data_IF_123601844901
#
_entry.id   IF_123601844901
#
_cell.length_a   1.000
_cell.length_b   1.000
_cell.length_c   1.000
_cell.angle_alpha   90.00
_cell.angle_beta   90.00
_cell.angle_gamma   90.00
#
_symmetry.space_group_name_H-M   'P 1'
#
loop_
_entity.id
_entity.type
_entity.pdbx_description
1 polymer ?
#
# COMPACT_ATOMS: atom_id res chain seq x y z
N UNK A 1 1.28 4.29 13.79
CA UNK A 1 1.51 3.65 12.36
C UNK A 1 2.15 4.39 11.52
N UNK A 2 2.19 4.74 10.60
CA UNK A 2 2.90 4.74 9.49
C UNK A 2 2.30 4.64 8.24
N UNK A 3 1.29 5.19 7.65
CA UNK A 3 0.81 5.33 6.10
C UNK A 3 0.86 6.47 5.26
N UNK A 4 1.79 5.72 3.98
CA UNK A 4 2.16 6.64 2.75
C UNK A 4 0.78 6.77 2.01
N UNK A 5 0.65 7.92 1.73
CA UNK A 5 -0.64 8.41 0.70
C UNK A 5 -0.16 8.69 -0.52
N UNK A 6 -1.59 8.50 -1.11
CA UNK A 6 -1.88 9.55 -2.73
C UNK A 6 -3.42 9.18 -2.97
N UNK A 7 -3.57 10.25 -2.41
CA UNK A 7 -5.34 10.68 -2.97
C UNK A 7 -6.06 9.91 -2.06
N UNK A 8 -7.75 11.56 -1.63
CA UNK A 8 -8.80 11.13 -1.40
C UNK A 8 -9.17 10.07 -0.81
N UNK A 9 -8.76 8.59 -1.76
CA UNK A 9 -9.40 7.44 -1.60
C UNK A 9 -8.84 6.34 -0.37
N UNK A 10 -8.16 7.10 0.44
CA UNK A 10 -7.51 6.52 1.47
C UNK A 10 -8.10 6.87 2.67
N UNK A 11 -9.17 7.60 3.15
CA UNK A 11 -9.21 7.84 4.16
C UNK A 11 -10.24 6.30 5.21
N UNK A 12 -10.75 5.53 4.54
CA UNK A 12 -11.28 4.82 4.76
C UNK A 12 -10.62 3.62 5.86
N UNK A 13 -9.29 3.81 4.89
CA UNK A 13 -7.95 2.33 5.24
C UNK A 13 -7.85 2.87 6.58
N UNK A 14 -7.11 4.28 6.50
CA UNK A 14 -6.77 5.25 7.73
C UNK A 14 -7.48 5.75 9.07
N UNK A 15 -8.91 5.15 8.58
CA UNK A 15 -10.00 4.97 9.53
C UNK A 15 -10.49 4.25 9.64
N UNK A 16 -10.33 2.84 9.62
CA UNK A 16 -9.96 1.74 9.84
C UNK A 16 -8.93 1.09 11.17
N UNK A 17 -7.78 2.15 10.67
CA UNK A 17 -6.69 1.32 11.57
C UNK A 17 -7.12 2.63 12.45
N UNK A 18 -7.60 3.92 12.44
CA UNK A 18 -7.85 4.65 13.79
C UNK A 18 -9.47 4.31 14.60
N UNK A 19 -10.14 3.28 14.11
CA UNK A 19 -11.15 2.83 14.60
C UNK A 19 -10.56 1.55 15.37
N UNK A 20 -9.49 0.83 15.04
CA UNK A 20 -8.86 0.06 15.78
C UNK A 20 -7.87 0.48 16.71
N UNK A 21 -7.80 1.59 17.19
CA UNK A 21 -7.18 2.34 18.23
C UNK A 21 -5.70 2.85 18.13
N UNK A 22 -5.54 2.89 16.25
CA UNK A 22 -4.14 3.49 16.15
C UNK A 22 -3.90 4.25 16.13
N UNK A 23 -3.22 5.46 16.44
CA UNK A 23 -2.03 6.74 16.16
C UNK A 23 -1.66 6.68 15.04
N UNK A 24 -2.06 7.52 14.27
CA UNK A 24 -1.66 7.39 12.84
C UNK A 24 -0.44 8.15 12.37
N UNK A 25 0.39 8.13 11.49
CA UNK A 25 1.20 9.08 10.58
C UNK A 25 0.76 8.84 9.55
N UNK A 26 -0.11 9.89 8.73
CA UNK A 26 -0.06 9.69 7.15
C UNK A 26 0.84 10.82 6.60
N UNK A 27 1.34 10.85 5.40
CA UNK A 27 2.05 11.54 4.26
C UNK A 27 1.38 11.47 2.97
N UNK A 28 1.41 12.72 2.41
CA UNK A 28 0.82 12.89 0.89
C UNK A 28 1.87 14.35 0.48
N UNK A 29 1.84 14.17 -0.74
CA UNK A 29 2.30 15.66 -1.17
C UNK A 29 1.28 16.90 -1.21
N UNK A 30 -0.15 16.41 -1.05
CA UNK A 30 -1.26 17.69 -0.64
C UNK A 30 -1.83 17.31 0.34
N UNK A 31 -0.97 19.25 0.54
CA UNK A 31 -1.58 19.62 2.65
C UNK A 31 -3.36 19.38 2.51
N UNK A 32 -3.84 20.15 1.44
CA UNK A 32 -5.00 19.72 1.89
C UNK A 32 -5.47 18.66 1.71
N UNK A 33 -5.40 17.46 1.16
CA UNK A 33 -5.99 15.89 1.67
C UNK A 33 -5.62 15.76 2.94
N UNK A 34 -4.40 16.18 3.09
CA UNK A 34 -3.87 15.34 4.39
C UNK A 34 -4.77 15.83 5.75
N UNK A 35 -5.00 17.35 5.31
CA UNK A 35 -5.92 18.41 6.76
C UNK A 35 -7.16 17.21 7.00
N UNK A 36 -7.71 17.24 5.68
CA UNK A 36 -9.30 16.31 5.36
C UNK A 36 -9.07 15.45 6.31
N UNK A 37 -8.53 14.25 6.00
CA UNK A 37 -8.12 13.02 6.75
C UNK A 37 -7.97 13.11 7.75
N UNK A 38 -7.13 13.81 8.24
CA UNK A 38 -6.85 14.15 9.22
C UNK A 38 -7.96 14.42 10.69
N UNK A 39 -8.95 15.71 10.33
CA UNK A 39 -10.15 15.72 10.62
C UNK A 39 -10.91 14.89 10.70
N UNK A 40 -11.04 13.32 9.72
CA UNK A 40 -11.53 12.34 9.75
C UNK A 40 -11.06 11.49 11.05
N UNK A 41 -10.07 11.49 11.33
CA UNK A 41 -9.30 10.52 11.99
C UNK A 41 -9.58 10.88 13.38
N UNK A 42 -9.61 12.08 13.95
CA UNK A 42 -9.72 12.60 14.82
C UNK A 42 -10.91 12.39 15.54
N UNK A 43 -11.50 12.52 15.01
CA UNK A 43 -13.03 11.40 15.29
C UNK A 43 -13.55 10.25 16.21
N UNK A 44 -11.99 9.09 16.40
CA UNK A 44 -12.00 7.83 16.30
C UNK A 44 -10.73 8.26 17.99
N UNK A 45 -10.79 9.21 18.42
CA UNK A 45 -10.14 9.71 19.59
C UNK A 45 -8.52 9.33 19.71
N UNK A 46 -7.93 9.04 18.19
CA UNK A 46 -6.51 8.92 18.05
C UNK A 46 -5.75 9.79 17.71
N UNK A 47 -4.54 10.05 17.75
CA UNK A 47 -3.39 10.84 17.64
C UNK A 47 -3.19 10.82 16.03
N UNK A 48 -3.07 11.95 15.24
CA UNK A 48 -3.13 11.98 13.89
C UNK A 48 -1.94 13.14 13.60
N UNK A 49 -0.79 12.99 12.91
CA UNK A 49 0.23 13.70 12.73
C UNK A 49 0.34 13.56 10.99
N UNK A 50 0.48 14.20 10.15
CA UNK A 50 0.80 14.56 8.85
C UNK A 50 1.96 15.06 8.76
N UNK A 51 2.35 14.63 7.26
CA UNK A 51 3.48 15.18 6.80
C UNK A 51 3.57 15.59 5.37
N UNK A 52 3.65 16.72 4.76
CA UNK A 52 3.85 17.46 3.12
C UNK A 52 5.12 16.79 2.74
N UNK A 53 5.05 15.41 2.21
CA UNK A 53 6.41 15.01 1.36
C UNK A 53 6.07 14.42 0.23
N UNK A 54 6.93 14.32 -0.62
CA UNK A 54 6.68 13.53 -1.90
C UNK A 54 7.98 11.95 -1.47
N UNK A 55 7.13 11.22 -1.66
CA UNK A 55 7.77 9.57 -1.40
C UNK A 55 8.88 9.16 -2.12
N UNK A 56 8.90 10.01 -3.68
CA UNK A 56 10.44 10.20 -4.57
C UNK A 56 11.83 10.57 -4.16
N UNK A 57 11.21 11.41 -3.00
CA UNK A 57 12.35 12.54 -2.48
C UNK A 57 13.23 11.87 -1.36
N UNK A 58 14.27 11.26 -1.32
CA UNK A 58 14.70 10.18 -0.31
C UNK A 58 15.00 10.76 1.00
N UNK A 59 15.57 12.09 0.96
CA UNK A 59 15.99 12.76 2.11
C UNK A 59 14.51 13.64 2.71
N UNK A 60 13.12 13.93 1.54
CA UNK A 60 12.14 14.21 2.90
C UNK A 60 11.52 12.89 3.58
N UNK A 61 11.67 11.70 2.98
CA UNK A 61 11.31 10.38 3.88
C UNK A 61 12.12 9.89 4.86
N UNK A 62 13.35 10.22 4.60
CA UNK A 62 14.56 10.21 5.87
C UNK A 62 14.05 10.97 7.11
N UNK A 63 13.90 12.01 6.64
CA UNK A 63 13.70 13.62 7.78
C UNK A 63 12.27 12.62 8.31
N UNK A 64 11.18 12.53 7.98
CA UNK A 64 10.47 12.24 8.71
C UNK A 64 10.05 11.05 9.12
N UNK A 65 10.64 10.10 8.66
CA UNK A 65 10.79 8.56 9.28
C UNK A 65 12.05 8.57 10.79
N UNK A 66 12.38 9.75 10.81
CA UNK A 66 13.87 9.37 11.48
C UNK A 66 12.79 10.25 12.50
N UNK A 67 12.54 11.55 12.57
CA UNK A 67 11.73 12.41 13.32
C UNK A 67 10.61 11.55 14.32
N UNK A 68 10.74 10.39 13.61
CA UNK A 68 9.37 9.42 14.79
C UNK A 68 10.27 8.59 16.13
N UNK A 69 9.21 8.89 17.36
CA UNK A 69 9.97 7.84 18.18
C UNK A 69 9.42 6.49 18.56
N UNK A 70 7.90 6.09 17.55
CA UNK A 70 7.58 4.90 17.37
C UNK A 70 6.99 4.40 16.08
N UNK A 71 7.74 3.29 15.38
CA UNK A 71 6.98 2.99 14.23
C UNK A 71 6.39 1.55 14.86
N UNK A 72 5.58 1.15 14.62
CA UNK A 72 4.95 -0.59 14.65
C UNK A 72 4.51 -1.14 13.46
N UNK A 73 4.05 -0.17 12.75
CA UNK A 73 3.24 -0.62 11.43
C UNK A 73 3.46 0.39 10.20
N UNK A 74 4.04 0.01 8.93
CA UNK A 74 4.67 0.99 7.86
C UNK A 74 3.86 0.00 6.97
N UNK A 75 2.34 0.82 6.17
CA UNK A 75 1.76 0.78 4.75
C UNK A 75 2.20 1.75 3.98
N UNK A 76 2.54 0.94 3.01
CA UNK A 76 3.33 1.31 1.87
C UNK A 76 2.80 1.26 1.02
N UNK A 77 1.85 2.81 0.58
CA UNK A 77 0.56 2.45 -0.32
C UNK A 77 1.24 3.29 -1.54
N UNK A 78 1.70 4.16 -1.57
CA UNK A 78 2.26 5.33 -2.91
C UNK A 78 2.58 4.40 -3.88
N UNK A 79 1.54 4.57 -5.05
CA UNK A 79 1.79 3.93 -6.44
C UNK A 79 0.73 4.49 -7.58
N UNK A 80 0.84 4.52 -8.74
CA UNK A 80 0.41 5.11 -9.75
C UNK A 80 0.72 4.18 -11.00
N UNK A 81 -0.22 4.06 -12.34
CA UNK A 81 -0.53 3.59 -13.12
C UNK A 81 -0.51 4.50 -14.24
N UNK A 82 0.17 3.99 -15.66
CA UNK A 82 0.11 5.13 -16.71
C UNK A 82 -0.18 3.32 -17.97
N UNK A 83 -1.51 3.49 -18.59
CA UNK A 83 -1.91 2.44 -19.26
C UNK A 83 -0.87 2.80 -20.34
N UNK A 84 -0.24 2.10 -21.00
CA UNK A 84 0.45 2.26 -22.63
C UNK A 84 0.67 0.67 -22.93
N UNK A 85 0.22 0.73 -24.31
CA UNK A 85 0.66 -0.70 -24.95
C UNK A 85 2.57 -0.77 -24.96
N UNK A 86 2.40 -1.89 -25.16
CA UNK A 86 4.17 -1.84 -24.80
C UNK A 86 5.20 -1.28 -26.05
N UNK A 87 4.69 -1.40 -26.93
CA UNK A 87 5.42 -0.61 -28.52
C UNK A 87 5.04 0.65 -28.13
N UNK A 88 4.65 1.21 -27.56
CA UNK A 88 4.34 2.70 -27.08
C UNK A 88 4.93 3.38 -25.66
N UNK A 89 5.42 2.15 -25.14
CA UNK A 89 5.91 2.86 -23.38
C UNK A 89 6.54 4.14 -23.85
N UNK A 90 6.40 5.14 -23.12
CA UNK A 90 7.32 6.26 -23.28
C UNK A 90 8.60 5.96 -22.13
N UNK A 91 9.74 5.82 -22.17
CA UNK A 91 10.70 6.14 -21.39
C UNK A 91 10.61 6.60 -19.84
N UNK A 92 10.46 8.21 -19.99
CA UNK A 92 9.38 9.02 -19.07
C UNK A 92 9.04 8.32 -18.23
N UNK A 93 7.75 7.62 -18.64
CA UNK A 93 6.87 7.22 -18.49
C UNK A 93 7.28 5.86 -17.43
N UNK A 94 7.82 5.16 -18.03
CA UNK A 94 8.74 3.86 -17.22
C UNK A 94 9.22 4.14 -16.37
N UNK A 95 10.27 5.33 -15.89
CA UNK A 95 10.67 5.60 -15.45
C UNK A 95 10.54 6.40 -14.54
N UNK A 96 9.53 6.72 -14.30
CA UNK A 96 8.75 7.63 -13.09
C UNK A 96 7.86 6.47 -12.44
N UNK A 97 7.04 5.46 -13.08
CA UNK A 97 6.43 4.26 -12.21
C UNK A 97 7.45 3.71 -12.01
N UNK A 98 8.42 3.44 -11.80
CA UNK A 98 9.61 2.41 -11.31
C UNK A 98 10.04 3.89 -10.40
N UNK A 99 10.33 5.12 -10.43
CA UNK A 99 10.50 5.34 -8.92
C UNK A 99 9.52 5.69 -8.09
N UNK A 100 8.32 5.74 -8.80
CA UNK A 100 6.93 5.76 -7.36
C UNK A 100 6.54 4.52 -6.93
N UNK A 101 6.75 3.39 -7.35
CA UNK A 101 5.88 2.33 -7.74
C UNK A 101 6.92 0.67 -6.55
N UNK A 102 8.30 0.94 -7.24
CA UNK A 102 9.31 0.21 -6.78
C UNK A 102 10.35 1.07 -6.15
N UNK A 103 10.76 1.52 -6.34
CA UNK A 103 12.28 2.40 -5.09
C UNK A 103 11.67 3.50 -4.32
N UNK A 104 10.26 3.74 -4.58
CA UNK A 104 9.73 4.91 -3.53
C UNK A 104 9.45 3.66 -2.34
N UNK A 105 8.72 2.57 -2.90
CA UNK A 105 8.66 1.78 -1.58
C UNK A 105 9.29 1.24 -1.18
N UNK A 106 10.44 0.39 -1.50
CA UNK A 106 11.63 0.25 -1.18
C UNK A 106 12.48 1.20 -0.25
N UNK A 107 12.70 2.25 -0.38
CA UNK A 107 13.44 3.48 0.31
C UNK A 107 12.49 3.45 1.59
N UNK A 108 11.09 3.54 1.62
CA UNK A 108 10.44 3.58 2.98
C UNK A 108 10.22 2.27 3.34
N UNK A 109 10.51 0.84 3.47
CA UNK A 109 10.66 0.11 3.54
C UNK A 109 11.92 -0.06 4.62
N UNK A 110 13.06 0.37 3.91
CA UNK A 110 14.31 -0.25 4.61
C UNK A 110 14.26 0.90 5.72
N UNK A 111 14.36 2.50 5.23
CA UNK A 111 14.51 3.20 6.50
C UNK A 111 13.55 2.92 7.77
N UNK A 112 12.41 2.54 7.37
CA UNK A 112 11.44 2.08 8.04
C UNK A 112 12.13 0.90 8.91
N UNK A 113 12.17 -0.09 8.39
CA UNK A 113 12.58 -1.44 9.05
C UNK A 113 13.96 -0.91 10.12
N UNK A 114 15.03 0.11 9.10
CA UNK A 114 16.06 0.50 10.44
C UNK A 114 15.95 0.91 11.54
N UNK A 115 14.92 2.26 11.59
CA UNK A 115 14.15 2.75 12.84
C UNK A 115 13.24 1.78 13.72
N UNK A 116 12.77 0.55 13.25
CA UNK A 116 12.27 -0.31 14.12
C UNK A 116 13.15 -1.07 14.46
N UNK A 117 14.29 -1.43 13.89
CA UNK A 117 15.21 -1.91 14.83
C UNK A 117 15.95 -1.01 16.13
N UNK A 118 16.16 -0.06 15.63
CA UNK A 118 16.78 0.92 16.45
C UNK A 118 15.91 0.92 17.67
N UNK A 119 14.77 1.27 17.67
CA UNK A 119 13.57 1.40 18.25
C UNK A 119 13.38 0.49 19.20
N UNK A 120 14.42 -1.15 18.91
CA UNK A 120 13.38 -1.73 18.81
C UNK A 120 12.08 -1.82 19.55
N UNK A 121 11.19 -1.40 18.78
CA UNK A 121 9.59 -1.55 18.27
C UNK A 121 9.27 -2.65 18.91
N UNK A 122 8.29 -3.02 19.72
CA UNK A 122 7.72 -4.31 20.25
C UNK A 122 8.22 -5.38 19.96
N UNK A 123 8.55 -5.60 21.78
CA UNK A 123 9.92 -6.89 21.72
C UNK A 123 9.26 -8.12 21.79
N UNK A 124 7.91 -7.80 22.04
CA UNK A 124 6.91 -9.42 21.81
C UNK A 124 6.45 -9.86 20.18
N UNK A 125 6.08 -8.91 20.16
CA UNK A 125 5.33 -8.31 18.52
C UNK A 125 5.60 -8.09 17.16
N UNK A 126 7.00 -7.67 17.46
CA UNK A 126 7.90 -6.61 16.63
C UNK A 126 7.46 -5.84 15.64
N UNK A 127 7.44 -5.21 14.36
CA UNK A 127 7.08 -4.42 13.03
C UNK A 127 6.40 -5.16 12.36
N UNK A 128 5.48 -4.67 12.13
CA UNK A 128 5.03 -4.53 10.50
C UNK A 128 4.89 -3.98 9.35
N UNK A 129 5.45 -4.66 8.28
CA UNK A 129 5.69 -3.44 6.71
C UNK A 129 4.63 -4.26 6.03
N UNK A 130 3.25 -4.07 5.92
CA UNK A 130 2.40 -3.73 4.48
C UNK A 130 2.96 -3.39 3.12
N UNK A 131 3.04 -3.87 2.01
CA UNK A 131 3.01 -3.58 0.74
C UNK A 131 1.95 -3.47 -0.18
N UNK A 132 1.74 -2.37 -0.26
CA UNK A 132 0.30 -2.59 -1.62
C UNK A 132 0.47 -3.30 -2.78
N UNK A 133 0.39 -3.80 -3.32
CA UNK A 133 0.58 -4.55 -4.40
C UNK A 133 -0.89 -4.65 -5.38
N UNK A 134 -0.76 -5.62 -6.25
CA UNK A 134 -2.38 -5.49 -6.64
C UNK A 134 -2.03 -7.09 -7.33
N UNK A 135 -3.67 -7.52 -7.81
CA UNK A 135 -3.70 -9.01 -8.62
C UNK A 135 -2.45 -8.48 -9.86
N UNK A 136 -2.22 -7.73 -10.55
CA UNK A 136 -1.42 -7.61 -11.55
C UNK A 136 0.08 -8.09 -11.15
N UNK A 137 0.55 -8.43 -9.71
CA UNK A 137 1.84 -8.68 -9.25
C UNK A 137 1.51 -10.25 -9.35
N UNK A 138 0.98 -10.78 -9.71
CA UNK A 138 0.40 -12.12 -10.10
C UNK A 138 -0.05 -12.39 -11.03
N UNK A 139 -0.98 -11.71 -11.88
CA UNK A 139 -0.80 -12.40 -13.54
C UNK A 139 -0.90 -10.92 -14.53
N UNK A 140 -0.82 -10.81 -15.80
CA UNK A 140 -0.45 -10.11 -16.76
C UNK A 140 -1.69 -9.06 -17.27
N UNK A 141 -1.62 -8.10 -17.70
CA UNK A 141 -2.86 -7.43 -18.04
C UNK A 141 -2.76 -6.39 -19.05
N UNK A 142 -3.86 -6.27 -20.24
CA UNK A 142 -3.52 -5.86 -21.06
C UNK A 142 -2.87 -3.89 -20.78
N UNK A 143 -2.14 -3.50 -21.56
CA UNK A 143 -1.28 -2.41 -21.42
C UNK A 143 -1.23 -1.63 -20.00
N UNK A 144 -0.38 -2.79 -19.38
CA UNK A 144 0.33 -2.53 -18.04
C UNK A 144 1.30 -3.45 -17.85
N UNK A 145 2.44 -3.39 -18.79
CA UNK A 145 3.26 -4.08 -18.92
C UNK A 145 4.56 -3.53 -17.83
N UNK A 146 4.24 -2.16 -17.66
CA UNK A 146 5.10 -1.63 -16.39
C UNK A 146 4.76 -1.36 -15.24
N UNK A 147 3.76 -1.52 -15.05
CA UNK A 147 2.65 -1.75 -14.04
C UNK A 147 2.86 -2.95 -13.40
N UNK A 148 2.67 -4.29 -13.90
CA UNK A 148 2.98 -5.28 -13.28
C UNK A 148 4.24 -5.66 -13.15
N UNK A 149 5.31 -4.98 -13.68
CA UNK A 149 6.91 -5.51 -13.40
C UNK A 149 7.46 -4.74 -12.43
N UNK A 150 6.65 -3.53 -12.26
CA UNK A 150 6.66 -3.26 -10.29
C UNK A 150 5.87 -4.17 -9.20
N UNK A 151 4.54 -4.55 -10.03
CA UNK A 151 3.77 -4.79 -8.44
C UNK A 151 4.64 -6.53 -8.92
N UNK A 152 4.83 -7.31 -9.49
CA UNK A 152 5.60 -8.67 -9.67
C UNK A 152 6.75 -8.17 -8.67
N UNK A 153 7.62 -7.50 -9.26
CA UNK A 153 9.15 -6.93 -8.20
C UNK A 153 8.65 -6.47 -6.57
N UNK A 154 7.61 -6.15 -6.29
CA UNK A 154 7.12 -5.90 -5.16
C UNK A 154 7.05 -7.12 -4.78
N UNK A 155 6.46 -7.92 -5.19
CA UNK A 155 5.69 -9.29 -4.38
C UNK A 155 7.58 -10.09 -3.78
N UNK A 156 8.78 -10.05 -4.96
CA UNK A 156 9.86 -10.33 -4.69
C UNK A 156 10.86 -9.34 -3.43
N UNK A 157 10.32 -8.21 -3.33
CA UNK A 157 11.04 -7.51 -2.48
C UNK A 157 10.52 -8.11 -1.62
N UNK A 158 9.21 -8.32 -1.20
CA UNK A 158 8.35 -8.94 -0.05
C UNK A 158 8.80 -10.09 0.90
N UNK A 159 9.50 -11.05 -0.10
CA UNK A 159 9.78 -11.94 0.45
C UNK A 159 11.07 -11.83 0.72
N UNK A 160 11.57 -11.63 -0.01
CA UNK A 160 13.47 -10.93 0.47
C UNK A 160 13.60 -10.58 1.77
N UNK A 161 13.00 -9.51 2.37
CA UNK A 161 12.68 -8.49 3.20
C UNK A 161 12.15 -9.41 4.30
N UNK A 162 11.08 -10.31 3.89
CA UNK A 162 10.39 -11.18 5.34
C UNK A 162 11.66 -12.25 5.43
N UNK A 163 12.16 -12.36 5.23
CA UNK A 163 13.87 -13.30 5.42
C UNK A 163 14.68 -12.59 6.20
N UNK A 164 14.97 -11.73 5.62
CA UNK A 164 16.21 -10.92 6.05
C UNK A 164 15.52 -10.40 7.57
N UNK A 165 14.48 -9.68 8.13
CA UNK A 165 13.58 -9.15 8.57
C UNK A 165 13.32 -10.25 9.61
N UNK A 166 13.27 -11.42 9.81
CA UNK A 166 12.45 -12.50 10.48
C UNK A 166 13.27 -12.23 12.38
N UNK A 167 14.89 -12.47 12.16
CA UNK A 167 15.44 -12.02 13.14
C UNK A 167 15.33 -11.23 14.09
N UNK A 168 14.69 -9.93 13.83
CA UNK A 168 14.03 -8.21 14.69
C UNK A 168 12.90 -8.69 14.39
N UNK A 169 12.34 -9.92 14.44
CA UNK A 169 10.80 -9.31 14.57
C UNK A 169 9.66 -8.98 13.51
N UNK A 170 10.10 -8.41 12.58
CA UNK A 170 9.59 -7.85 11.60
C UNK A 170 8.57 -8.80 10.37
N UNK A 171 7.24 -8.66 10.41
CA UNK A 171 6.80 -9.35 8.94
C UNK A 171 6.42 -8.38 8.61
N UNK A 172 6.53 -9.00 7.16
CA UNK A 172 6.27 -8.16 5.95
C UNK A 172 5.54 -9.19 4.99
N UNK A 173 4.38 -8.59 4.25
CA UNK A 173 3.49 -9.45 3.90
C UNK A 173 2.89 -7.95 2.26
N UNK A 174 2.26 -8.67 1.16
CA UNK A 174 1.35 -7.74 0.74
C UNK A 174 0.21 -7.89 0.35
N UNK A 175 -0.83 -6.97 0.38
CA UNK A 175 -1.97 -7.04 -0.07
C UNK A 175 -2.28 -6.78 -1.53
N UNK A 176 -3.19 -7.71 -2.26
CA UNK A 176 -3.49 -7.33 -3.47
C UNK A 176 -4.44 -7.47 -3.82
N UNK A 177 -5.02 -6.18 -4.01
CA UNK A 177 -6.04 -5.85 -4.53
C UNK A 177 -6.71 -5.85 -5.98
N UNK A 178 -7.74 -6.12 -6.38
CA UNK A 178 -8.55 -6.13 -7.81
C UNK A 178 -8.60 -4.72 -8.06
N UNK A 179 -9.97 -4.95 -8.70
CA UNK A 179 -10.16 -3.17 -9.18
C UNK A 179 -11.04 -2.55 -7.70
N UNK A 180 -11.13 -1.58 -7.60
CA UNK A 180 -11.63 -1.28 -6.07
C UNK A 180 -12.42 -0.17 -6.68
N UNK A 181 -13.91 0.42 -6.28
CA UNK A 181 -14.97 1.34 -6.68
C UNK A 181 -14.37 2.39 -5.56
N UNK A 182 -13.51 3.43 -6.45
CA UNK A 182 -12.78 4.85 -6.00
C UNK A 182 -13.43 5.65 -7.00
N UNK A 183 -13.47 7.35 -6.63
CA UNK A 183 -13.45 7.80 -7.39
C UNK A 183 -12.62 7.94 -8.86
N UNK A 184 -11.82 7.61 -8.75
CA UNK A 184 -10.58 7.58 -9.64
C UNK A 184 -11.28 6.68 -10.59
N UNK A 185 -11.30 5.53 -10.24
CA UNK A 185 -11.94 4.21 -11.30
C UNK A 185 -13.36 4.14 -11.33
N UNK A 186 -14.01 5.17 -10.73
CA UNK A 186 -15.57 5.81 -11.37
C UNK A 186 -16.23 6.14 -12.34
N UNK A 187 -14.68 6.76 -13.51
CA UNK A 187 -14.70 7.54 -14.56
C UNK A 187 -14.92 6.34 -15.33
N UNK A 188 -14.01 5.34 -14.91
CA UNK A 188 -13.81 4.21 -16.08
C UNK A 188 -15.48 2.95 -16.05
N UNK A 189 -15.37 3.06 -14.69
CA UNK A 189 -16.45 2.07 -14.18
C UNK A 189 -17.73 2.57 -14.98
N UNK A 190 -17.48 4.01 -15.66
CA UNK A 190 -18.91 4.09 -16.85
C UNK A 190 -19.26 3.23 -17.93
N UNK A 191 -17.63 3.33 -18.38
CA UNK A 191 -17.61 2.43 -19.80
C UNK A 191 -18.45 0.83 -19.51
N UNK A 192 -19.33 0.55 -20.16
CA UNK A 192 -20.22 -0.35 -19.92
C UNK A 192 -19.70 -1.96 -20.51
N UNK A 193 -18.82 -1.88 -21.22
CA UNK A 193 -17.96 -2.62 -21.73
C UNK A 193 -16.87 -3.31 -20.63
N UNK A 194 -16.02 -2.31 -20.71
CA UNK A 194 -14.88 -2.36 -19.87
C UNK A 194 -15.57 -3.22 -18.83
N UNK A 195 -16.93 -2.62 -17.89
CA UNK A 195 -16.99 -2.94 -16.82
C UNK A 195 -17.66 -4.39 -16.72
N UNK A 196 -18.29 -4.47 -18.29
CA UNK A 196 -18.52 -6.34 -18.21
C UNK A 196 -17.15 -6.97 -18.24
N UNK A 197 -15.99 -6.55 -19.17
CA UNK A 197 -14.89 -7.17 -19.04
C UNK A 197 -14.12 -7.52 -17.80
N UNK A 198 -14.25 -6.37 -16.90
CA UNK A 198 -13.52 -6.24 -15.45
C UNK A 198 -14.41 -7.46 -14.39
N UNK A 199 -15.80 -7.71 -14.36
CA UNK A 199 -16.18 -7.77 -13.81
C UNK A 199 -16.58 -10.06 -14.24
N UNK A 200 -16.37 -9.33 -15.44
CA UNK A 200 -16.16 -11.18 -15.91
C UNK A 200 -15.13 -11.66 -15.80
N UNK A 201 -14.15 -11.52 -15.56
CA UNK A 201 -12.69 -11.91 -14.98
C UNK A 201 -12.85 -11.86 -13.18
N UNK A 202 -13.65 -11.25 -12.39
CA UNK A 202 -14.08 -11.59 -10.84
C UNK A 202 -14.83 -12.60 -10.91
N UNK A 203 -14.54 -14.04 -10.16
CA UNK A 203 -15.45 -14.94 -9.91
C UNK A 203 -16.49 -14.56 -9.13
N UNK A 204 -16.50 -13.52 -7.62
CA UNK A 204 -17.37 -12.84 -6.98
C UNK A 204 -18.52 -12.33 -7.50
N UNK A 205 -17.97 -11.75 -8.80
CA UNK A 205 -19.02 -10.69 -9.58
C UNK A 205 -18.92 -9.61 -9.09
N UNK A 206 -18.67 -8.63 -8.54
CA UNK A 206 -18.47 -7.75 -7.68
C UNK A 206 -17.04 -7.05 -7.60
N UNK A 207 -16.90 -5.74 -7.57
CA UNK A 207 -16.02 -4.75 -7.49
C UNK A 207 -15.65 -4.93 -5.81
N UNK A 208 -13.93 -5.05 -5.59
CA UNK A 208 -13.68 -5.31 -4.09
C UNK A 208 -14.34 -3.76 -3.80
N UNK A 209 -14.68 -3.54 -2.15
CA UNK A 209 -14.60 -1.96 -1.49
C UNK A 209 -13.67 -1.70 -1.26
N UNK A 210 -13.78 -0.19 -0.38
CA UNK A 210 -12.08 -0.13 0.41
C UNK A 210 -12.42 -0.37 1.79
N UNK A 211 -13.52 -0.93 2.34
CA UNK A 211 -13.59 -1.64 3.37
C UNK A 211 -12.66 -3.00 3.42
N UNK A 212 -12.72 -3.69 2.38
CA UNK A 212 -12.28 -4.89 2.15
C UNK A 212 -10.81 -5.35 2.37
N UNK A 213 -10.40 -3.92 1.64
CA UNK A 213 -8.82 -3.59 1.48
C UNK A 213 -8.33 -2.97 2.92
N UNK A 214 -9.24 -2.47 3.84
CA UNK A 214 -9.18 -1.77 4.90
C UNK A 214 -9.12 -2.88 6.11
N UNK A 215 -9.88 -3.86 6.05
CA UNK A 215 -10.30 -5.29 6.72
C UNK A 215 -8.71 -5.76 6.74
N UNK A 216 -8.17 -6.09 5.50
CA UNK A 216 -7.02 -7.11 5.18
C UNK A 216 -5.69 -6.16 5.89
N UNK A 217 -5.76 -5.21 5.85
CA UNK A 217 -4.45 -4.25 6.00
C UNK A 217 -4.94 -4.37 7.84
N UNK A 218 -6.37 -4.27 8.07
CA UNK A 218 -5.88 -4.03 10.15
C UNK A 218 -5.69 -5.76 10.26
N UNK A 219 -6.11 -6.62 9.98
CA UNK A 219 -5.56 -8.03 10.16
C UNK A 219 -4.13 -8.33 9.99
N UNK A 220 -3.62 -7.79 8.89
CA UNK A 220 -1.92 -8.14 8.68
C UNK A 220 -0.89 -6.98 9.99
N UNK A 221 -1.84 -6.63 10.23
CA UNK A 221 -1.31 -5.48 11.00
C UNK A 221 -1.76 -5.63 12.50
N UNK A 222 -2.52 -6.95 12.91
CA UNK A 222 -2.81 -6.85 13.88
C UNK A 222 -2.23 -7.92 14.44
N UNK A 223 -2.09 -8.73 15.56
CA UNK A 223 -1.30 -9.89 16.63
C UNK A 223 -1.83 -11.42 15.99
N UNK A 224 -2.87 -11.29 15.43
CA UNK A 224 -3.85 -12.31 15.05
C UNK A 224 -2.96 -12.99 13.76
N UNK A 225 -2.04 -12.06 12.82
CA UNK A 225 -1.10 -12.38 11.77
C UNK A 225 0.11 -12.84 12.13
N UNK A 226 0.29 -12.89 13.25
CA UNK A 226 1.79 -13.22 13.79
C UNK A 226 2.70 -14.13 13.28
N UNK A 227 1.86 -15.17 12.64
CA UNK A 227 2.70 -16.07 12.03
C UNK A 227 2.85 -16.34 10.45
N UNK A 228 2.26 -15.14 10.06
CA UNK A 228 1.85 -14.66 8.54
C UNK A 228 3.29 -13.38 7.87
N UNK A 229 4.04 -14.39 7.51
CA UNK A 229 5.31 -13.34 6.69
C UNK A 229 5.94 -13.46 5.15
N UNK A 230 6.12 -12.80 4.06
CA UNK A 230 6.12 -13.29 2.91
C UNK A 230 5.38 -13.73 2.31
N UNK A 231 4.04 -13.69 2.45
CA UNK A 231 3.24 -13.65 1.50
C UNK A 231 2.21 -12.73 1.01
N UNK A 232 1.54 -12.75 0.10
CA UNK A 232 0.43 -12.36 -0.66
C UNK A 232 -0.94 -12.48 -0.09
N UNK A 233 -1.60 -11.42 0.69
CA UNK A 233 -3.00 -11.54 1.00
C UNK A 233 -4.13 -11.34 -0.51
N UNK A 234 -4.64 -11.86 -1.56
CA UNK A 234 -4.93 -11.26 -2.47
C UNK A 234 -6.40 -11.24 -2.08
N UNK A 235 -6.91 -9.84 -2.15
CA UNK A 235 -8.34 -9.39 -2.35
C UNK A 235 -9.00 -9.01 -3.16
N UNK A 236 -9.27 -10.11 -4.15
CA UNK A 236 -9.22 -9.60 -5.82
C UNK A 236 -10.63 -10.95 -6.19
N UNK A 237 -11.43 -11.24 -5.41
CA UNK A 237 -12.70 -12.01 -6.00
C UNK A 237 -12.45 -13.12 -6.74
N UNK A 238 -11.47 -13.51 -6.22
CA UNK A 238 -10.39 -15.10 -7.43
C UNK A 238 -10.46 -14.51 -8.55
N UNK A 239 -9.73 -13.54 -9.15
CA UNK A 239 -9.23 -12.96 -10.28
C UNK A 239 -8.68 -14.13 -10.27
N UNK A 240 -7.45 -14.15 -9.71
CA UNK A 240 -6.10 -15.27 -9.71
C UNK A 240 -6.16 -16.32 -9.83
N UNK A 241 -7.52 -17.10 -8.96
CA UNK A 241 -7.90 -18.30 -8.90
C UNK A 241 -7.65 -19.42 -10.19
N UNK A 242 -7.70 -18.82 -11.15
CA UNK A 242 -7.54 -19.06 -12.62
C UNK A 242 -6.67 -19.32 -13.79
#
# INVERSE_FOLDING_TARGET
>A
HLVIRRQRQMCIRDSALAEAGTNLIIISRTEKDLNEVSKIIKKFRVNCKYFVCDVTKYEQIKKVINSQKRIDVVVNNAGTNIPEHFTKVKKSNMEYLVKVNTIASFNIAQLSALKMIELKTRKKTGGVIINMSSQMGHVGGPIRSVYNMNKFGLEGLTKGMSIDLAKYNIRVNTICPTFVVTPMTKKFLKDKKFMKEVLGNIPLGKFAELSDIASAVVFLASDQASMITGTSLLVDGGWTAK
#
